data_IF_863135093976
#
_entry.id   IF_863135093976
#
_cell.length_a   1.000
_cell.length_b   1.000
_cell.length_c   1.000
_cell.angle_alpha   90.00
_cell.angle_beta   90.00
_cell.angle_gamma   90.00
#
_symmetry.space_group_name_H-M   'P 1'
#
loop_
_entity.id
_entity.type
_entity.pdbx_description
1 polymer ?
#
# COMPACT_ATOMS: atom_id res chain seq x y z
N UNK A 1 15.25 18.09 2.05
CA UNK A 1 15.01 16.46 2.23
C UNK A 1 13.64 16.28 1.56
N UNK A 2 14.01 14.87 0.63
CA UNK A 2 12.55 14.74 0.09
C UNK A 2 11.56 14.23 1.19
N UNK A 3 10.07 14.50 1.00
CA UNK A 3 8.86 14.16 1.61
C UNK A 3 8.00 13.15 0.70
N UNK A 4 7.94 11.72 1.75
CA UNK A 4 7.01 10.59 1.18
C UNK A 4 6.11 10.77 2.03
N UNK A 5 4.35 10.03 1.57
CA UNK A 5 3.58 9.83 2.28
C UNK A 5 3.38 8.86 1.93
N UNK A 6 2.97 7.50 3.15
CA UNK A 6 2.73 6.44 2.62
C UNK A 6 1.18 6.07 3.22
N UNK A 7 0.30 5.81 2.04
CA UNK A 7 -0.86 5.81 2.55
C UNK A 7 -1.62 4.14 2.41
N UNK A 8 -2.05 3.48 2.78
CA UNK A 8 -2.98 2.31 2.58
C UNK A 8 -3.12 1.48 3.78
N UNK A 9 -3.41 0.16 3.39
CA UNK A 9 -3.89 -1.05 4.03
C UNK A 9 -3.04 -1.61 4.90
N UNK A 10 -3.54 -2.49 5.56
CA UNK A 10 -3.03 -4.03 6.09
C UNK A 10 -1.25 -4.23 5.40
N UNK A 11 -1.17 -3.99 4.42
CA UNK A 11 -0.13 -4.40 3.55
C UNK A 11 0.84 -3.42 3.04
N UNK A 12 0.28 -2.49 3.08
CA UNK A 12 0.96 -1.00 3.67
C UNK A 12 2.08 -0.90 5.03
N UNK A 13 0.73 -1.55 5.90
CA UNK A 13 1.64 -1.80 7.16
C UNK A 13 2.70 -2.57 7.18
N UNK A 14 2.86 -3.84 6.15
CA UNK A 14 4.18 -4.59 6.71
C UNK A 14 5.33 -4.13 5.48
N UNK A 15 5.43 -2.73 5.14
CA UNK A 15 6.74 -2.15 4.49
C UNK A 15 7.04 -0.97 4.77
N UNK A 16 5.94 -0.33 5.26
CA UNK A 16 6.24 1.39 5.96
C UNK A 16 6.90 1.68 6.77
N UNK A 17 7.53 1.16 8.13
CA UNK A 17 8.61 1.25 8.75
C UNK A 17 9.95 0.74 7.96
N UNK A 18 9.91 -0.19 7.32
CA UNK A 18 11.18 -0.95 6.76
C UNK A 18 11.42 0.25 5.39
N UNK A 19 10.44 0.74 4.54
CA UNK A 19 10.97 2.12 3.62
C UNK A 19 11.15 3.21 4.61
N UNK A 20 10.64 3.93 5.80
CA UNK A 20 11.09 4.95 6.22
C UNK A 20 12.55 4.67 7.06
N UNK A 21 13.07 3.43 6.74
CA UNK A 21 14.07 3.17 7.60
C UNK A 21 14.96 2.91 6.38
N UNK A 22 15.01 2.87 5.32
CA UNK A 22 15.61 2.83 3.62
C UNK A 22 15.71 4.51 3.60
N UNK A 23 15.03 4.90 3.91
CA UNK A 23 14.91 6.67 3.12
C UNK A 23 15.57 7.32 4.05
N UNK A 24 15.74 6.77 5.25
CA UNK A 24 16.81 7.62 6.64
C UNK A 24 17.25 8.83 6.82
N UNK A 25 18.46 8.63 5.46
CA UNK A 25 19.22 9.58 5.13
C UNK A 25 18.88 10.65 3.74
N UNK A 26 17.40 10.16 3.51
CA UNK A 26 17.93 10.79 1.65
C UNK A 26 16.39 11.33 1.95
N UNK A 27 14.81 10.81 2.74
CA UNK A 27 14.06 11.24 2.58
C UNK A 27 13.48 11.14 3.90
N UNK A 28 12.28 12.19 4.01
CA UNK A 28 11.43 11.82 5.04
C UNK A 28 10.47 10.82 4.62
N UNK A 29 9.63 9.99 5.52
CA UNK A 29 8.65 8.92 5.19
C UNK A 29 7.95 9.11 6.12
N UNK A 30 6.64 9.46 5.59
CA UNK A 30 5.46 9.86 6.71
C UNK A 30 4.22 8.83 6.24
N UNK A 31 3.72 8.17 7.70
CA UNK A 31 3.20 7.13 6.96
C UNK A 31 1.57 7.31 8.54
N UNK A 32 0.17 7.22 8.61
CA UNK A 32 -0.76 6.93 9.45
C UNK A 32 -0.38 5.43 10.07
N UNK A 33 -0.75 5.83 11.80
CA UNK A 33 -0.36 4.82 12.44
C UNK A 33 -1.59 3.86 12.47
N UNK A 34 -2.74 3.78 11.84
CA UNK A 34 -3.76 3.25 11.54
C UNK A 34 -3.75 2.31 10.54
N UNK A 35 -4.24 1.07 10.12
CA UNK A 35 -4.91 1.16 8.90
C UNK A 35 -5.62 1.81 8.15
N UNK A 36 -5.13 2.38 6.88
CA UNK A 36 -6.16 2.87 6.28
C UNK A 36 -7.47 2.13 5.22
N UNK A 37 -7.34 1.12 5.38
CA UNK A 37 -8.73 0.36 5.55
C UNK A 37 -9.20 0.47 3.35
N UNK A 38 -10.62 0.59 3.65
CA UNK A 38 -11.32 0.76 2.14
C UNK A 38 -11.25 1.91 2.06
N UNK A 39 -11.21 2.33 0.38
CA UNK A 39 -11.50 3.53 -0.56
C UNK A 39 -12.27 4.50 0.29
N UNK A 40 -13.56 4.59 0.98
CA UNK A 40 -14.31 5.39 1.59
C UNK A 40 -13.92 5.64 2.24
N UNK A 41 -12.68 5.12 3.42
CA UNK A 41 -12.31 5.42 4.46
C UNK A 41 -11.22 6.32 4.43
N UNK A 42 -10.10 5.83 3.28
CA UNK A 42 -9.34 6.94 2.61
C UNK A 42 -10.04 8.34 2.26
N UNK A 43 -11.42 8.23 1.70
CA UNK A 43 -11.53 9.62 1.11
C UNK A 43 -12.03 10.54 2.80
N UNK A 44 -12.22 9.76 3.77
CA UNK A 44 -13.09 10.66 4.94
C UNK A 44 -11.59 10.85 5.79
N UNK A 45 -10.82 10.45 5.89
CA UNK A 45 -9.42 10.65 6.69
C UNK A 45 -8.35 11.15 6.16
N UNK A 46 -7.68 11.81 4.79
CA UNK A 46 -6.86 11.38 4.40
C UNK A 46 -6.26 13.09 4.22
N UNK A 47 -7.18 13.86 5.05
CA UNK A 47 -7.55 14.86 4.91
C UNK A 47 -7.06 15.52 6.43
N UNK A 48 -7.86 14.66 7.46
CA UNK A 48 -7.39 14.30 9.08
C UNK A 48 -5.72 13.57 9.32
N UNK A 49 -5.56 12.85 8.54
CA UNK A 49 -3.70 12.50 8.55
C UNK A 49 -2.97 13.36 8.23
N UNK A 50 -3.41 14.46 7.27
CA UNK A 50 -1.90 15.61 6.98
C UNK A 50 -2.05 15.90 8.26
N UNK A 51 -3.39 16.58 8.88
CA UNK A 51 -3.37 17.25 10.30
C UNK A 51 -2.27 16.61 11.26
N UNK A 52 -2.62 15.12 11.66
CA UNK A 52 -2.41 14.58 12.32
C UNK A 52 -0.53 14.47 12.32
N UNK A 53 -0.47 13.73 11.11
CA UNK A 53 0.96 13.78 10.89
C UNK A 53 2.03 14.88 10.43
N UNK A 54 0.79 16.25 10.90
CA UNK A 54 1.56 17.49 10.75
C UNK A 54 2.39 18.27 9.36
N UNK A 55 1.65 17.58 8.31
CA UNK A 55 2.21 17.76 7.17
C UNK A 55 1.59 19.20 6.38
N UNK A 56 2.86 19.67 5.81
CA UNK A 56 2.88 21.11 4.60
C UNK A 56 1.92 20.92 3.28
N UNK A 57 2.33 21.25 2.13
CA UNK A 57 1.48 20.90 1.00
C UNK A 57 2.65 20.30 0.25
N UNK A 58 4.05 20.25 1.11
CA UNK A 58 5.21 20.33 -0.04
C UNK A 58 5.77 18.58 0.23
N UNK A 59 4.66 17.81 0.06
CA UNK A 59 5.11 16.56 0.06
C UNK A 59 5.87 16.43 -1.87
N UNK A 60 6.74 15.45 -1.94
CA UNK A 60 7.07 15.24 -3.66
C UNK A 60 6.45 14.26 -3.49
N UNK A 61 6.03 13.01 -2.64
CA UNK A 61 5.39 11.89 -3.42
C UNK A 61 4.27 10.89 -2.37
N UNK A 62 2.81 11.03 -3.00
CA UNK A 62 2.15 10.23 -2.16
C UNK A 62 2.36 8.44 -2.74
N UNK A 63 2.54 7.86 -1.98
CA UNK A 63 2.79 6.36 -2.85
C UNK A 63 1.21 5.55 -1.79
N UNK A 64 0.09 4.83 -2.17
CA UNK A 64 -0.94 4.41 -1.69
C UNK A 64 -1.68 3.57 -2.48
N UNK A 65 -2.39 2.85 -1.45
CA UNK A 65 -2.72 1.38 -2.01
C UNK A 65 -4.52 1.56 -1.70
N UNK A 66 -5.61 0.68 -2.05
CA UNK A 66 -6.69 0.63 -1.27
C UNK A 66 -7.07 -0.68 -2.79
N UNK A 67 -7.67 -1.65 -1.95
CA UNK A 67 -8.77 -3.28 -2.90
C UNK A 67 -8.90 -3.90 -1.97
N UNK A 68 -8.14 -4.37 -0.59
CA UNK A 68 -8.14 -5.88 -0.15
C UNK A 68 -9.58 -5.76 0.18
N UNK A 69 -9.84 -4.50 0.86
CA UNK A 69 -11.08 -4.40 1.93
C UNK A 69 -12.25 -4.18 1.01
N UNK A 70 -12.35 -3.29 0.07
CA UNK A 70 -13.04 -2.87 -1.09
C UNK A 70 -14.09 -4.29 -1.89
N UNK A 71 -12.54 -5.30 -2.19
CA UNK A 71 -13.39 -6.49 -2.69
C UNK A 71 -13.97 -7.68 -2.20
N UNK A 72 -13.68 -7.49 -0.67
CA UNK A 72 -14.42 -8.24 0.33
C UNK A 72 -15.94 -8.33 -0.03
N UNK A 73 -15.99 -9.95 0.25
CA UNK A 73 -17.12 -10.50 -0.34
C UNK A 73 -18.03 -10.78 1.28
N UNK A 74 -19.07 -9.67 1.28
CA UNK A 74 -19.63 -9.64 2.67
C UNK A 74 -20.34 -10.76 3.03
N UNK A 75 -20.90 -11.02 4.04
CA UNK A 75 -22.16 -12.49 4.71
C UNK A 75 -23.57 -12.39 3.33
N UNK A 76 -23.75 -11.31 3.09
CA UNK A 76 -24.74 -11.21 2.22
C UNK A 76 -24.43 -11.41 0.77
N UNK A 77 -23.25 -11.65 1.06
CA UNK A 77 -22.77 -12.15 -0.71
C UNK A 77 -22.67 -11.02 -1.69
N UNK A 78 -22.58 -9.68 -1.40
CA UNK A 78 -21.70 -8.56 -1.64
C UNK A 78 -20.87 -8.16 -1.66
N UNK A 79 -19.70 -7.59 -2.26
CA UNK A 79 -18.44 -6.86 -2.13
C UNK A 79 -18.73 -5.68 -0.97
N UNK A 80 -17.84 -5.31 -0.08
CA UNK A 80 -17.90 -4.19 0.77
C UNK A 80 -18.29 -2.95 -0.05
N UNK A 81 -17.50 -2.56 -0.79
CA UNK A 81 -17.53 -1.73 -1.94
C UNK A 81 -17.78 -1.99 -3.60
N UNK A 82 -18.43 -1.79 -3.81
CA UNK A 82 -19.49 -2.53 -5.37
C UNK A 82 -17.94 -1.44 -6.37
N UNK A 83 -17.57 -2.65 -7.59
CA UNK A 83 -16.74 -2.02 -8.43
C UNK A 83 -16.87 -0.85 -8.98
N UNK A 84 -17.76 -0.18 -9.19
CA UNK A 84 -18.30 0.72 -9.47
C UNK A 84 -18.18 1.86 -8.66
N UNK A 85 -18.68 1.94 -7.34
CA UNK A 85 -18.74 2.85 -6.11
C UNK A 85 -17.12 2.77 -6.24
N UNK A 86 -16.09 2.02 -5.87
CA UNK A 86 -14.63 1.70 -6.12
C UNK A 86 -14.21 2.66 -7.09
N UNK A 87 -14.49 2.87 -7.88
CA UNK A 87 -14.33 3.42 -9.23
C UNK A 87 -13.87 4.87 -9.04
N UNK A 88 -14.90 5.10 -8.77
CA UNK A 88 -15.47 6.74 -8.07
C UNK A 88 -14.93 6.92 -7.05
N UNK A 89 -14.80 6.00 -5.62
CA UNK A 89 -13.78 6.61 -4.82
C UNK A 89 -12.40 6.88 -5.05
N UNK A 90 -11.52 5.86 -6.01
CA UNK A 90 -10.22 6.08 -6.76
C UNK A 90 -10.07 7.19 -7.28
N UNK A 91 -11.38 8.00 -7.99
CA UNK A 91 -11.49 8.99 -9.25
C UNK A 91 -10.77 10.42 -7.55
N UNK A 92 -11.93 10.09 -6.87
CA UNK A 92 -11.95 10.92 -5.86
C UNK A 92 -10.67 11.00 -5.06
N UNK A 93 -10.19 9.83 -4.47
CA UNK A 93 -8.82 9.96 -3.79
C UNK A 93 -8.07 10.39 -4.62
N UNK A 94 -7.76 10.38 -6.04
CA UNK A 94 -6.67 10.90 -6.72
C UNK A 94 -7.07 12.58 -6.62
N UNK A 95 -8.20 12.83 -7.03
CA UNK A 95 -8.24 14.25 -6.37
C UNK A 95 -8.19 15.07 -5.43
N UNK A 96 -8.80 14.38 -4.27
CA UNK A 96 -8.19 14.66 -2.90
C UNK A 96 -6.56 14.88 -2.44
N UNK A 97 -5.68 13.92 -3.50
CA UNK A 97 -4.38 14.00 -2.84
C UNK A 97 -4.10 15.14 -4.16
N UNK A 98 -4.36 15.26 -5.27
CA UNK A 98 -3.85 16.79 -5.97
C UNK A 98 -4.28 18.09 -4.83
N UNK A 99 -5.69 17.75 -4.40
CA UNK A 99 -5.47 19.19 -3.43
C UNK A 99 -5.55 19.55 -2.10
N UNK A 100 -4.84 18.78 -1.55
CA UNK A 100 -3.67 18.44 -0.38
C UNK A 100 -2.26 18.20 -0.81
N UNK A 101 -1.65 17.82 -1.73
CA UNK A 101 -0.71 17.53 -2.03
C UNK A 101 -0.38 18.39 -3.83
N UNK A 102 -0.15 19.52 -4.33
CA UNK A 102 -0.64 19.75 -5.30
C UNK A 102 0.62 19.81 -6.61
N UNK A 103 1.88 19.39 -5.74
CA UNK A 103 2.82 19.19 -6.45
C UNK A 103 3.45 17.72 -6.54
N UNK A 104 2.68 17.08 -5.14
CA UNK A 104 3.41 15.79 -5.57
C UNK A 104 3.25 14.67 -6.39
N UNK A 105 3.91 13.79 -6.94
CA UNK A 105 3.93 12.59 -7.77
C UNK A 105 2.78 11.33 -6.83
N UNK A 106 2.28 10.80 -7.69
CA UNK A 106 1.23 9.72 -7.25
C UNK A 106 2.16 8.66 -7.93
N UNK A 107 1.98 7.92 -7.03
CA UNK A 107 1.93 6.22 -6.80
C UNK A 107 1.16 5.20 -7.00
N UNK A 108 -0.03 4.30 -7.08
CA UNK A 108 -1.28 3.47 -6.34
C UNK A 108 0.13 2.09 -6.86
N UNK A 109 -0.09 1.47 -5.52
CA UNK A 109 0.59 0.23 -5.42
C UNK A 109 -0.70 -0.66 -5.58
N UNK A 110 -0.89 -1.65 -6.79
CA UNK A 110 -2.28 -2.60 -6.49
C UNK A 110 -1.99 -3.37 -5.31
N UNK A 111 -3.06 -3.94 -5.36
CA UNK A 111 -3.16 -5.02 -4.39
C UNK A 111 -2.95 -6.49 -4.18
N UNK A 112 -2.55 -6.69 -3.46
CA UNK A 112 -1.65 -8.02 -3.77
C UNK A 112 -2.17 -9.30 -3.46
N UNK A 113 -1.84 -10.61 -4.22
CA UNK A 113 -2.81 -11.93 -4.38
C UNK A 113 -3.15 -12.03 -2.92
N UNK A 114 -4.05 -13.02 -2.99
CA UNK A 114 -4.77 -13.64 -1.53
C UNK A 114 -4.34 -15.51 -1.58
N UNK A 115 -4.85 -16.23 -0.59
CA UNK A 115 -4.96 -17.84 -0.31
C UNK A 115 -6.35 -17.67 -0.20
N UNK A 116 -7.48 -17.69 -1.55
CA UNK A 116 -8.65 -17.57 -1.70
C UNK A 116 -9.17 -19.10 -0.90
N UNK A 117 -8.77 -19.71 -0.71
CA UNK A 117 -9.39 -21.25 -0.31
C UNK A 117 -9.31 -21.10 1.17
N UNK A 118 -8.57 -20.48 1.71
CA UNK A 118 -8.01 -20.46 3.36
C UNK A 118 -8.95 -19.59 3.60
N UNK A 119 -9.86 -18.87 3.19
CA UNK A 119 -11.25 -17.77 3.37
C UNK A 119 -12.44 -18.33 4.05
N UNK A 120 -13.27 -19.08 5.31
CA UNK A 120 -14.08 -19.29 5.50
C UNK A 120 -15.32 -18.16 5.40
N UNK A 121 -15.18 -17.08 5.70
CA UNK A 121 -16.33 -16.18 6.19
C UNK A 121 -15.46 -14.87 5.64
N UNK A 122 -16.37 -14.09 5.09
CA UNK A 122 -16.05 -12.79 4.05
C UNK A 122 -15.20 -13.16 3.43
N UNK A 123 -15.34 -13.86 2.15
CA UNK A 123 -14.02 -14.21 1.29
C UNK A 123 -13.51 -13.23 0.21
N UNK A 124 -12.39 -13.17 -0.34
CA UNK A 124 -11.65 -12.60 -1.13
C UNK A 124 -11.22 -13.59 -2.42
N UNK A 125 -11.25 -13.34 -3.65
CA UNK A 125 -11.13 -14.19 -4.80
C UNK A 125 -9.96 -12.97 -5.75
N UNK A 126 -9.06 -13.70 -6.19
CA UNK A 126 -8.09 -13.32 -7.02
C UNK A 126 -8.69 -12.62 -8.07
N UNK A 127 -9.37 -13.33 -8.85
CA UNK A 127 -10.07 -12.71 -10.15
C UNK A 127 -10.77 -11.22 -9.51
N UNK A 128 -11.68 -11.10 -8.33
CA UNK A 128 -12.02 -9.88 -8.00
C UNK A 128 -11.31 -8.95 -7.47
N UNK A 129 -9.54 -8.99 -6.84
CA UNK A 129 -8.97 -8.41 -6.94
C UNK A 129 -8.43 -7.76 -7.60
N UNK A 130 -7.77 -8.72 -9.36
CA UNK A 130 -7.67 -8.22 -10.65
C UNK A 130 -8.22 -7.00 -10.99
N UNK A 131 -9.92 -7.62 -11.31
CA UNK A 131 -10.58 -6.37 -11.22
C UNK A 131 -10.17 -5.43 -11.00
N UNK A 132 -10.51 -5.35 -9.61
CA UNK A 132 -10.51 -4.13 -8.92
C UNK A 132 -8.94 -2.87 -9.04
N UNK A 133 -7.97 -3.69 -9.27
CA UNK A 133 -6.91 -3.72 -9.71
C UNK A 133 -6.44 -2.86 -11.09
N UNK A 134 -7.10 -3.42 -11.61
CA UNK A 134 -7.42 -2.79 -13.33
C UNK A 134 -8.15 -1.85 -13.03
N UNK A 135 -9.33 -1.75 -12.85
CA UNK A 135 -10.05 -0.62 -12.91
C UNK A 135 -8.95 0.70 -11.87
N UNK A 136 -8.47 0.90 -10.89
CA UNK A 136 -7.47 1.68 -10.24
C UNK A 136 -6.69 2.07 -11.26
N UNK A 137 -5.84 1.00 -11.89
CA UNK A 137 -5.03 1.53 -12.53
C UNK A 137 -5.41 2.19 -13.70
N UNK A 138 -6.31 2.03 -14.51
CA UNK A 138 -6.66 2.83 -15.92
C UNK A 138 -7.20 4.52 -15.00
N UNK A 139 -7.62 4.73 -14.04
CA UNK A 139 -8.27 5.52 -13.54
C UNK A 139 -7.06 7.01 -12.89
N UNK A 140 -6.01 5.94 -12.03
CA UNK A 140 -4.47 6.61 -11.56
C UNK A 140 -3.87 7.15 -12.67
N UNK A 141 -3.99 6.32 -14.07
CA UNK A 141 -2.52 6.66 -15.45
C UNK A 141 -3.59 7.82 -16.06
N UNK A 142 -5.13 8.37 -15.97
CA UNK A 142 -5.70 9.10 -16.41
C UNK A 142 -5.75 10.24 -15.47
N UNK A 143 -4.98 10.58 -14.28
CA UNK A 143 -4.74 11.53 -13.38
C UNK A 143 -3.31 11.68 -13.24
N UNK A 144 -2.41 10.91 -14.28
CA UNK A 144 -1.36 11.08 -13.92
C UNK A 144 -0.36 10.37 -13.15
N UNK A 145 -0.74 9.75 -12.37
CA UNK A 145 -0.45 8.62 -11.65
C UNK A 145 0.70 7.65 -12.40
N UNK A 146 1.64 6.89 -11.04
CA UNK A 146 2.38 6.25 -11.82
C UNK A 146 1.88 4.71 -11.14
N UNK A 147 2.14 3.40 -11.42
CA UNK A 147 1.71 2.28 -11.01
C UNK A 147 3.00 1.66 -10.49
N UNK A 148 2.67 1.23 -9.17
CA UNK A 148 3.94 0.02 -8.34
C UNK A 148 3.02 -1.08 -8.14
N UNK A 149 3.66 -2.32 -9.20
CA UNK A 149 2.61 -3.59 -9.63
C UNK A 149 3.05 -4.48 -9.05
N UNK A 150 2.27 -4.27 -7.48
CA UNK A 150 2.93 -5.57 -6.24
C UNK A 150 1.84 -6.83 -6.61
N UNK A 151 0.85 -6.87 -7.11
CA UNK A 151 0.14 -8.17 -7.86
C UNK A 151 0.99 -8.54 -8.25
N UNK A 152 1.17 -8.30 -9.50
CA UNK A 152 1.98 -9.59 -10.62
C UNK A 152 3.53 -9.58 -9.75
N UNK A 153 3.89 -8.62 -9.26
CA UNK A 153 5.29 -9.38 -8.31
C UNK A 153 5.00 -10.51 -7.04
N UNK A 154 4.02 -10.27 -6.25
CA UNK A 154 4.02 -11.28 -5.54
C UNK A 154 3.30 -12.57 -6.13
N UNK A 155 1.93 -12.41 -6.70
CA UNK A 155 1.80 -13.71 -7.88
C UNK A 155 2.39 -14.81 -8.45
N UNK A 156 3.43 -14.16 -8.47
CA UNK A 156 5.47 -14.93 -9.39
C UNK A 156 6.14 -15.53 -7.89
N UNK A 157 5.96 -14.86 -6.28
CA UNK A 157 6.86 -15.25 -5.56
C UNK A 157 6.08 -16.73 -4.59
N UNK A 158 7.03 -17.76 -3.70
CA UNK A 158 7.08 -18.62 -3.44
C UNK A 158 5.69 -18.21 -2.37
N UNK A 159 4.62 -19.82 -1.73
CA UNK A 159 3.49 -19.15 -1.56
C UNK A 159 4.11 -19.30 -0.22
N UNK A 160 4.96 -19.69 0.88
CA UNK A 160 5.85 -19.31 2.06
C UNK A 160 6.01 -17.86 2.26
N UNK A 161 6.15 -17.23 1.47
CA UNK A 161 6.37 -15.70 1.62
C UNK A 161 4.71 -15.33 2.32
N UNK A 162 3.59 -15.71 2.31
CA UNK A 162 2.60 -15.30 2.94
C UNK A 162 2.66 -15.51 4.19
N UNK A 163 2.62 -15.06 5.67
CA UNK A 163 2.37 -15.23 6.48
C UNK A 163 0.87 -15.36 7.37
N UNK A 164 0.10 -14.94 6.60
CA UNK A 164 -1.37 -16.12 6.82
C UNK A 164 -2.16 -16.13 5.28
N UNK A 165 -3.40 -15.61 5.54
CA UNK A 165 -4.43 -15.78 3.94
C UNK A 165 -4.17 -14.80 3.34
N UNK A 166 -3.70 -13.52 3.74
CA UNK A 166 -3.66 -12.35 2.74
C UNK A 166 -2.14 -11.31 2.58
N UNK A 167 -1.66 -11.66 4.18
CA UNK A 167 -0.34 -10.74 4.51
C UNK A 167 0.62 -11.55 3.64
N UNK A 168 2.10 -10.99 3.66
CA UNK A 168 3.46 -11.13 3.40
C UNK A 168 4.60 -10.89 4.29
N UNK A 169 4.42 -10.85 6.10
CA UNK A 169 5.05 -10.39 6.87
C UNK A 169 5.96 -11.21 7.56
N UNK A 170 5.88 -12.10 6.55
CA UNK A 170 7.74 -12.96 6.45
C UNK A 170 9.04 -12.19 6.53
N UNK A 171 9.81 -12.78 6.59
CA UNK A 171 11.36 -11.85 6.33
C UNK A 171 11.40 -11.90 4.72
N UNK A 172 10.70 -12.91 3.45
CA UNK A 172 11.21 -12.81 2.79
C UNK A 172 9.96 -11.99 1.83
N UNK A 173 9.02 -12.10 1.90
CA UNK A 173 7.73 -11.27 1.64
C UNK A 173 8.09 -9.95 1.83
N UNK A 174 8.21 -9.27 3.21
CA UNK A 174 8.75 -8.25 3.87
C UNK A 174 9.40 -7.39 2.76
N UNK A 175 10.85 -8.10 2.73
CA UNK A 175 12.30 -8.11 1.83
C UNK A 175 11.25 -7.68 0.44
N UNK A 176 10.95 -8.38 -0.33
CA UNK A 176 10.71 -8.64 -1.83
C UNK A 176 9.61 -7.29 -1.88
N UNK A 177 8.46 -7.02 -1.40
CA UNK A 177 7.94 -6.11 -1.27
C UNK A 177 8.24 -4.55 -0.86
N UNK A 178 8.98 -4.60 0.53
CA UNK A 178 9.61 -2.98 0.63
C UNK A 178 10.42 -3.42 -0.56
N UNK A 179 11.47 -4.02 -0.68
CA UNK A 179 12.55 -3.54 -1.81
C UNK A 179 12.06 -3.19 -3.22
N UNK A 180 10.29 -3.35 -3.86
CA UNK A 180 9.56 -2.84 -5.09
C UNK A 180 9.35 -1.66 -4.53
N UNK A 181 8.91 -1.42 -3.47
CA UNK A 181 8.50 0.00 -2.84
C UNK A 181 9.28 1.00 -3.08
N UNK A 182 10.86 0.71 -2.26
CA UNK A 182 12.17 1.57 -2.62
C UNK A 182 12.32 1.74 -3.49
N UNK A 183 12.54 1.04 -4.66
CA UNK A 183 13.01 0.99 -6.00
C UNK A 183 11.80 2.19 -6.97
N UNK A 184 10.77 1.98 -6.13
CA UNK A 184 9.86 2.73 -6.89
C UNK A 184 9.77 4.02 -6.55
N UNK A 185 9.99 4.79 -5.05
CA UNK A 185 10.37 5.65 -4.74
C UNK A 185 11.73 6.54 -5.25
N UNK A 186 12.65 5.14 -5.38
CA UNK A 186 13.87 5.73 -5.72
C UNK A 186 14.36 6.33 -7.22
N UNK A 187 13.19 5.87 -8.21
CA UNK A 187 12.98 6.36 -9.42
C UNK A 187 12.18 7.50 -9.66
N UNK A 188 11.37 7.50 -8.96
CA UNK A 188 10.42 8.53 -8.75
C UNK A 188 10.69 9.77 -8.42
N UNK A 189 11.79 9.85 -7.39
CA UNK A 189 12.10 10.82 -6.42
C UNK A 189 13.63 11.28 -7.04
N UNK A 190 14.47 10.63 -7.95
CA UNK A 190 16.03 10.82 -7.92
C UNK A 190 16.37 10.60 -6.63
N UNK A 191 16.55 9.78 -5.85
CA UNK A 191 16.91 9.31 -4.67
C UNK A 191 17.62 8.38 -4.28
N UNK A 192 18.13 7.82 -3.22
CA UNK A 192 19.33 6.40 -2.77
C UNK A 192 18.47 5.78 -1.57
N UNK A 193 17.73 5.12 -1.58
CA UNK A 193 17.87 4.16 0.03
C UNK A 193 18.99 3.62 0.40
N UNK A 194 19.19 3.33 1.70
CA UNK A 194 20.19 2.41 1.60
C UNK A 194 19.54 0.59 1.87
N UNK A 195 21.27 -0.33 1.50
CA UNK A 195 20.27 -1.58 1.81
C UNK A 195 20.00 -1.72 3.46
N UNK A 196 18.68 -2.53 3.25
CA UNK A 196 18.58 -3.25 4.77
C UNK A 196 18.91 -4.73 5.34
N UNK A 197 19.16 -4.72 6.55
CA UNK A 197 19.82 -5.68 6.64
C UNK A 197 18.68 -6.89 7.51
N UNK A 198 17.78 -7.20 6.87
CA UNK A 198 16.31 -8.25 6.84
C UNK A 198 16.77 -9.08 7.85
N UNK A 199 17.93 -10.24 7.90
CA UNK A 199 18.10 -11.03 8.81
C UNK A 199 18.10 -10.60 10.37
N UNK A 200 19.35 -9.09 11.13
CA UNK A 200 19.16 -8.65 11.84
C UNK A 200 18.21 -8.26 11.97
N UNK A 201 16.88 -7.81 11.47
CA UNK A 201 15.86 -7.05 11.89
C UNK A 201 15.18 -8.06 12.06
N UNK A 202 14.75 -9.64 11.75
CA UNK A 202 13.73 -10.45 12.13
C UNK A 202 14.44 -11.18 13.24
N UNK A 203 15.71 -11.62 13.41
CA UNK A 203 15.99 -12.07 14.29
C UNK A 203 15.89 -11.01 15.75
N UNK A 204 15.86 -9.63 15.56
CA UNK A 204 15.45 -8.82 16.57
C UNK A 204 13.80 -8.79 17.25
N UNK A 205 13.16 -9.64 16.25
CA UNK A 205 11.81 -9.83 16.18
C UNK A 205 11.38 -11.03 17.17
N UNK A 206 12.19 -12.07 16.55
CA UNK A 206 11.93 -13.40 17.28
C UNK A 206 12.78 -13.39 18.73
N UNK A 207 14.12 -12.21 19.52
CA UNK A 207 14.11 -12.23 20.59
C UNK A 207 13.24 -11.49 21.44
N UNK A 208 12.27 -10.40 21.11
CA UNK A 208 11.00 -9.99 21.50
C UNK A 208 10.31 -10.82 21.56
N UNK A 209 9.76 -11.65 20.90
CA UNK A 209 8.55 -12.03 21.09
C UNK A 209 8.93 -13.84 22.09
N UNK A 210 10.24 -13.73 22.27
CA UNK A 210 10.52 -14.99 23.13
C UNK A 210 10.26 -16.39 22.64
N UNK A 211 10.26 -16.31 21.09
CA UNK A 211 10.42 -17.98 20.64
C UNK A 211 11.89 -18.32 20.30
#
# INVERSE_FOLDING_TARGET
>A
MKKVLLIGDSIRMGYDTYTKMAFESSAEVYFPKDNCRFTGYIIRHLHDWKKELKLGDDIDLVHWNAGLWDDLVMLDGKHHTSLDIYKENIYRICNIIKILFPDAKMIFATSTPVQEELFKVCKRYNRDTEAYNSAAIEIVKKHGGEINDLYTLMKNAPIEYHSDLAHYYTKEGTRLITTQVVNCIEKALDIKGKTLDYDKMFAKKEEVIGI
#
